data_IF_059113211507
#
_entry.id   IF_059113211507
#
_cell.length_a   1.000
_cell.length_b   1.000
_cell.length_c   1.000
_cell.angle_alpha   90.00
_cell.angle_beta   90.00
_cell.angle_gamma   90.00
#
_symmetry.space_group_name_H-M   'P 1'
#
loop_
_entity.id
_entity.type
_entity.pdbx_description
1 polymer ?
#
# COMPACT_ATOMS: atom_id res chain seq x y z
N UNK A 1 -29.16 16.24 24.56
CA UNK A 1 -29.44 14.96 24.27
C UNK A 1 -29.83 15.18 22.69
N UNK A 2 -29.89 14.54 21.63
CA UNK A 2 -30.80 14.46 20.51
C UNK A 2 -30.27 14.92 18.93
N UNK A 3 -29.46 14.72 18.38
CA UNK A 3 -29.48 13.67 17.30
C UNK A 3 -30.47 14.06 15.88
N UNK A 4 -29.05 13.93 14.81
CA UNK A 4 -29.90 13.86 13.59
C UNK A 4 -30.44 15.45 12.56
N UNK A 5 -30.05 16.12 11.60
CA UNK A 5 -29.94 14.99 9.66
C UNK A 5 -29.42 15.42 9.40
N UNK A 6 -28.48 14.69 8.79
CA UNK A 6 -27.49 15.15 7.49
C UNK A 6 -28.70 14.54 6.42
N UNK A 7 -29.21 15.76 5.62
CA UNK A 7 -30.39 15.02 4.64
C UNK A 7 -29.87 16.08 3.19
N UNK A 8 -28.42 15.65 2.83
CA UNK A 8 -27.60 16.13 1.43
C UNK A 8 -27.00 15.52 0.92
N UNK A 9 -27.41 13.80 0.91
CA UNK A 9 -26.41 12.70 0.65
C UNK A 9 -26.86 12.04 -0.59
N UNK A 10 -27.88 12.49 -1.46
CA UNK A 10 -28.71 11.66 -1.96
C UNK A 10 -28.68 12.01 -3.51
N UNK A 11 -27.77 13.08 -3.97
CA UNK A 11 -28.48 13.69 -5.29
C UNK A 11 -27.10 13.33 -6.18
N UNK A 12 -26.00 12.53 -5.18
CA UNK A 12 -24.15 12.47 -6.30
C UNK A 12 -24.36 11.24 -6.89
N UNK A 13 -25.47 10.25 -6.90
CA UNK A 13 -25.55 8.87 -7.43
C UNK A 13 -25.51 8.84 -8.71
N UNK A 14 -26.84 9.83 -9.56
CA UNK A 14 -27.49 9.48 -10.69
C UNK A 14 -26.49 10.42 -11.86
N UNK A 15 -25.12 10.56 -11.70
CA UNK A 15 -24.58 10.31 -12.72
C UNK A 15 -23.50 9.51 -13.23
N UNK A 16 -23.81 8.14 -13.04
CA UNK A 16 -23.47 6.58 -13.08
C UNK A 16 -23.78 6.26 -14.71
N UNK A 17 -24.36 7.48 -15.20
CA UNK A 17 -25.21 7.03 -16.59
C UNK A 17 -24.33 7.44 -17.80
N UNK A 18 -23.15 8.03 -17.89
CA UNK A 18 -22.58 8.23 -18.98
C UNK A 18 -20.88 7.94 -19.08
N UNK A 19 -20.62 6.66 -17.89
CA UNK A 19 -19.41 6.08 -17.72
C UNK A 19 -18.46 5.01 -18.67
N UNK A 20 -19.30 5.20 -19.66
CA UNK A 20 -18.89 3.76 -21.18
C UNK A 20 -17.37 4.50 -21.27
N UNK A 21 -17.14 5.94 -21.34
CA UNK A 21 -15.60 6.25 -21.50
C UNK A 21 -14.46 6.17 -20.48
N UNK A 22 -15.27 6.39 -18.88
CA UNK A 22 -14.43 7.14 -17.70
C UNK A 22 -14.15 5.90 -16.94
N UNK A 23 -14.69 4.44 -17.17
CA UNK A 23 -14.26 2.91 -17.10
C UNK A 23 -13.06 2.31 -17.16
N UNK A 24 -12.69 2.79 -18.99
CA UNK A 24 -11.30 2.65 -18.86
C UNK A 24 -9.97 2.99 -18.25
N UNK A 25 -10.86 5.21 -18.02
CA UNK A 25 -9.74 5.69 -17.39
C UNK A 25 -9.33 5.41 -16.43
N UNK A 26 -10.69 5.09 -15.37
CA UNK A 26 -10.19 4.31 -14.18
C UNK A 26 -9.42 2.88 -13.99
N UNK A 27 -9.81 2.02 -14.83
CA UNK A 27 -9.24 0.91 -14.90
C UNK A 27 -7.25 0.85 -14.99
N UNK A 28 -7.31 2.04 -16.48
CA UNK A 28 -6.36 2.35 -16.40
C UNK A 28 -5.26 3.18 -15.39
N UNK A 29 -5.90 3.64 -14.76
CA UNK A 29 -5.60 4.63 -13.39
C UNK A 29 -4.94 3.34 -12.70
N UNK A 30 -5.96 2.48 -12.00
CA UNK A 30 -5.83 1.42 -11.40
C UNK A 30 -4.59 0.74 -11.32
N UNK A 31 -4.52 0.28 -12.80
CA UNK A 31 -3.58 -0.57 -13.08
C UNK A 31 -2.03 0.20 -12.92
N UNK A 32 -2.03 1.16 -13.52
CA UNK A 32 -0.80 2.53 -13.35
C UNK A 32 -0.25 2.22 -11.49
N UNK A 33 -1.40 2.74 -10.80
CA UNK A 33 -1.33 2.58 -9.00
C UNK A 33 -0.99 1.04 -8.25
N UNK A 34 -1.55 0.12 -8.75
CA UNK A 34 -1.07 -1.42 -8.99
C UNK A 34 0.51 -1.62 -9.42
N UNK A 35 1.07 -1.07 -10.34
CA UNK A 35 2.25 -1.44 -10.88
C UNK A 35 2.84 -0.28 -9.88
N UNK A 36 3.04 0.58 -10.05
CA UNK A 36 3.72 1.89 -9.00
C UNK A 36 3.85 1.50 -7.32
N UNK A 37 2.45 0.77 -7.17
CA UNK A 37 3.00 0.26 -5.82
C UNK A 37 3.51 -1.08 -5.60
N UNK A 38 3.30 -1.92 -6.38
CA UNK A 38 4.46 -3.13 -6.90
C UNK A 38 6.19 -2.48 -6.75
N UNK A 39 6.38 -1.71 -7.37
CA UNK A 39 7.61 -0.99 -8.25
C UNK A 39 7.99 0.04 -6.96
N UNK A 40 7.22 -0.02 -5.94
CA UNK A 40 7.93 0.89 -4.76
C UNK A 40 7.76 -0.35 -3.33
N UNK A 41 7.24 -1.35 -3.83
CA UNK A 41 7.38 -2.64 -2.58
C UNK A 41 9.01 -3.13 -3.27
N UNK A 42 9.75 -3.73 -4.50
CA UNK A 42 10.67 -4.22 -4.64
C UNK A 42 11.42 -3.47 -4.35
N UNK A 43 11.42 -1.69 -4.27
CA UNK A 43 12.57 -1.10 -3.33
C UNK A 43 12.21 -1.16 -1.97
N UNK A 44 11.36 -1.09 -1.38
CA UNK A 44 11.20 -0.88 -0.54
C UNK A 44 11.70 -2.63 0.60
N UNK A 45 11.49 -4.26 -0.36
CA UNK A 45 12.03 -4.97 0.36
C UNK A 45 13.45 -5.23 0.36
N UNK A 46 13.84 -4.66 -1.11
CA UNK A 46 15.31 -4.46 -1.25
C UNK A 46 15.96 -3.76 -0.34
N UNK A 47 15.25 -2.46 0.29
CA UNK A 47 16.01 -1.85 1.28
C UNK A 47 16.17 -2.54 2.74
N UNK A 48 15.18 -3.16 2.82
CA UNK A 48 14.99 -4.08 4.52
C UNK A 48 15.86 -5.19 4.20
N UNK A 49 16.26 -6.07 2.70
CA UNK A 49 17.33 -7.03 3.03
C UNK A 49 18.84 -6.34 3.81
N UNK A 50 18.66 -5.07 2.38
CA UNK A 50 20.33 -4.65 3.23
C UNK A 50 20.34 -3.76 4.47
N UNK A 51 19.02 -3.36 5.05
CA UNK A 51 19.15 -3.46 6.66
C UNK A 51 19.53 -4.94 7.38
N UNK A 52 18.41 -5.90 7.06
CA UNK A 52 18.84 -7.03 7.78
C UNK A 52 20.12 -7.71 7.69
N UNK A 53 20.99 -7.16 6.30
CA UNK A 53 22.63 -7.89 6.30
C UNK A 53 23.42 -7.29 7.03
N UNK A 54 22.90 -5.79 7.48
CA UNK A 54 24.09 -4.75 7.81
C UNK A 54 24.15 -5.98 8.97
N UNK A 55 25.54 -5.69 9.60
CA UNK A 55 26.45 -5.98 10.70
C UNK A 55 26.28 -5.39 12.18
N UNK A 56 25.09 -4.82 12.35
CA UNK A 56 24.67 -4.49 13.59
C UNK A 56 23.13 -3.78 13.92
N UNK A 57 22.48 -4.65 13.38
CA UNK A 57 20.90 -4.19 13.39
C UNK A 57 19.91 -4.65 14.96
N UNK A 58 19.18 -3.54 15.21
CA UNK A 58 18.61 -3.82 16.55
C UNK A 58 17.64 -4.46 16.04
N UNK A 59 17.44 -5.40 17.30
CA UNK A 59 16.43 -6.93 16.81
C UNK A 59 15.36 -6.76 16.98
N UNK A 60 14.68 -5.58 17.66
CA UNK A 60 13.44 -4.82 17.84
C UNK A 60 12.88 -4.80 16.11
N UNK A 61 13.28 -3.61 15.78
CA UNK A 61 13.67 -3.11 14.35
C UNK A 61 13.66 -4.19 13.75
N UNK A 62 14.14 -5.18 13.39
CA UNK A 62 14.57 -6.34 12.77
C UNK A 62 13.17 -7.07 12.09
N UNK A 63 12.55 -7.35 13.98
CA UNK A 63 11.30 -8.04 14.05
C UNK A 63 10.01 -7.30 13.55
N UNK A 64 10.07 -6.07 13.57
CA UNK A 64 9.36 -5.19 12.88
C UNK A 64 9.29 -5.08 11.56
N UNK A 65 10.50 -4.63 10.63
CA UNK A 65 10.74 -5.04 9.33
C UNK A 65 10.07 -6.48 8.66
N UNK A 66 10.67 -7.63 9.60
CA UNK A 66 9.97 -8.64 9.35
C UNK A 66 8.71 -8.76 9.09
N UNK A 67 7.96 -8.54 10.06
CA UNK A 67 6.34 -8.17 10.31
C UNK A 67 5.31 -7.77 9.64
N UNK A 68 6.26 -6.47 8.83
CA UNK A 68 5.72 -5.70 7.95
C UNK A 68 5.73 -6.10 6.69
N UNK A 69 6.98 -6.36 6.42
CA UNK A 69 7.22 -7.35 5.52
C UNK A 69 6.03 -8.44 5.01
N UNK A 70 5.54 -9.16 6.01
CA UNK A 70 5.00 -10.69 6.00
C UNK A 70 3.33 -9.78 5.76
N UNK A 71 3.31 -8.70 6.59
CA UNK A 71 1.86 -8.42 6.29
C UNK A 71 1.48 -7.94 5.12
N UNK A 72 2.69 -6.98 4.67
CA UNK A 72 2.48 -6.66 3.05
C UNK A 72 2.65 -7.84 1.58
N UNK A 73 3.13 -9.09 2.19
CA UNK A 73 2.78 -10.05 1.13
C UNK A 73 1.54 -10.51 0.99
N UNK A 74 0.55 -10.69 1.71
CA UNK A 74 -0.83 -10.98 1.43
C UNK A 74 -1.61 -9.86 0.51
N UNK A 75 -2.02 -8.83 0.72
CA UNK A 75 -2.45 -7.99 -0.47
C UNK A 75 -1.41 -7.38 -1.63
N UNK A 76 -0.28 -8.02 -1.48
CA UNK A 76 0.74 -7.68 -2.61
C UNK A 76 0.34 -9.03 -3.81
N UNK A 77 0.44 -10.50 -3.11
CA UNK A 77 0.72 -11.67 -3.86
C UNK A 77 -0.89 -11.29 -4.11
N UNK A 78 -1.80 -10.63 -3.62
CA UNK A 78 -3.38 -11.05 -4.55
C UNK A 78 -3.33 -9.87 -5.15
N UNK A 79 -2.77 -8.71 -5.22
CA UNK A 79 -2.64 -7.78 -6.45
C UNK A 79 -1.90 -8.04 -7.41
N UNK A 80 -0.81 -8.60 -7.87
CA UNK A 80 -0.02 -9.64 -8.43
C UNK A 80 -0.76 -10.56 -9.32
N UNK A 81 -1.49 -11.17 -8.05
CA UNK A 81 -1.87 -12.23 -8.91
C UNK A 81 -3.22 -11.58 -9.88
N UNK A 82 -3.69 -10.81 -9.60
CA UNK A 82 -4.96 -10.19 -9.96
C UNK A 82 -4.65 -9.72 -11.83
N UNK A 83 -3.43 -8.76 -11.39
CA UNK A 83 -2.35 -8.21 -12.44
C UNK A 83 -2.01 -9.15 -13.74
N UNK A 84 -1.79 -10.14 -13.15
CA UNK A 84 -1.20 -11.79 -13.95
C UNK A 84 -2.33 -12.13 -14.54
N UNK A 85 -3.56 -12.71 -13.78
CA UNK A 85 -4.74 -13.17 -14.06
C UNK A 85 -5.10 -11.79 -15.31
N UNK A 86 -5.13 -10.75 -15.54
CA UNK A 86 -5.79 -9.77 -16.08
C UNK A 86 -6.99 -9.18 -15.89
N UNK A 87 -7.28 -9.64 -14.49
CA UNK A 87 -8.42 -9.47 -13.50
C UNK A 87 -9.03 -7.68 -13.55
N UNK A 88 -9.84 -7.16 -13.71
CA UNK A 88 -10.30 -5.95 -13.38
C UNK A 88 -10.01 -5.48 -11.82
N UNK A 89 -9.08 -4.29 -11.47
CA UNK A 89 -8.86 -4.16 -10.16
C UNK A 89 -9.83 -3.51 -9.64
N UNK A 90 -9.85 -3.02 -8.62
CA UNK A 90 -10.86 -2.77 -7.69
C UNK A 90 -10.19 -2.16 -6.88
N UNK A 91 -10.46 -0.99 -6.02
CA UNK A 91 -9.90 0.57 -5.90
C UNK A 91 -9.18 0.05 -4.25
N UNK A 92 -10.27 -0.85 -3.65
CA UNK A 92 -10.20 -1.67 -2.36
C UNK A 92 -8.51 -2.34 -2.36
N UNK A 93 -9.01 -3.24 -3.21
CA UNK A 93 -7.27 -4.20 -3.98
C UNK A 93 -5.80 -3.30 -3.78
N UNK A 94 -6.08 -2.54 -4.41
CA UNK A 94 -5.06 -1.20 -4.38
C UNK A 94 -4.49 -0.93 -3.52
N UNK A 95 -5.87 0.08 -2.79
CA UNK A 95 -5.58 0.66 -1.35
C UNK A 95 -4.77 -0.32 -0.44
N UNK A 96 -5.23 -1.24 -0.21
CA UNK A 96 -5.34 -2.12 0.75
C UNK A 96 -3.78 -2.97 0.13
N UNK A 97 -3.08 -2.86 -0.67
CA UNK A 97 -1.80 -3.25 -1.23
C UNK A 97 -1.02 -1.55 -0.73
N UNK A 98 -1.67 -0.50 -1.25
CA UNK A 98 -0.45 1.15 -0.82
C UNK A 98 -0.61 0.98 0.57
N UNK A 99 -1.62 0.71 1.71
CA UNK A 99 -1.40 0.84 2.99
C UNK A 99 -0.51 -0.21 3.18
N UNK A 100 -0.56 -1.33 3.00
CA UNK A 100 0.46 -2.31 3.54
C UNK A 100 1.81 -2.07 3.10
N UNK A 101 2.45 -1.41 1.67
CA UNK A 101 3.23 -0.82 1.36
C UNK A 101 4.10 0.11 1.99
N UNK A 102 2.95 1.47 2.84
CA UNK A 102 3.14 2.30 3.81
C UNK A 102 3.82 1.93 4.81
N UNK A 103 3.15 0.44 5.35
CA UNK A 103 3.86 0.68 6.72
C UNK A 103 5.27 -0.41 6.40
N UNK A 104 5.17 -0.69 5.83
CA UNK A 104 6.65 -1.40 5.24
C UNK A 104 7.25 -0.46 5.30
N UNK A 105 7.33 0.71 4.16
CA UNK A 105 8.08 2.05 4.39
C UNK A 105 8.36 2.51 5.41
N UNK A 106 7.67 2.94 6.34
CA UNK A 106 7.55 3.32 8.03
C UNK A 106 8.56 2.68 8.41
N UNK A 107 8.00 1.08 8.57
CA UNK A 107 9.10 0.47 9.88
C UNK A 107 10.62 0.46 9.31
N UNK A 108 10.81 0.79 7.67
CA UNK A 108 12.10 1.21 6.85
C UNK A 108 12.67 2.90 7.17
N UNK A 109 11.74 3.07 7.54
CA UNK A 109 12.29 4.71 7.81
C UNK A 109 12.78 4.79 9.42
N UNK A 110 11.68 4.18 10.25
CA UNK A 110 12.27 4.51 11.69
C UNK A 110 13.42 3.39 12.15
N UNK A 111 14.00 2.21 10.96
CA UNK A 111 15.17 1.95 11.34
C UNK A 111 16.23 2.81 10.66
N UNK A 112 15.92 3.49 9.70
CA UNK A 112 16.87 4.98 9.59
C UNK A 112 17.33 6.04 10.54
N UNK A 113 16.00 6.17 11.06
CA UNK A 113 16.13 7.06 11.82
C UNK A 113 16.58 6.57 13.42
N UNK A 114 16.67 5.50 13.94
CA UNK A 114 17.33 4.91 15.21
C UNK A 114 18.72 4.57 14.76
N UNK A 115 19.35 4.05 13.61
CA UNK A 115 20.77 4.17 12.94
C UNK A 115 20.88 5.91 13.32
N UNK A 116 20.86 6.71 13.10
CA UNK A 116 21.17 8.11 13.28
C UNK A 116 21.40 8.40 15.12
N UNK A 117 20.32 8.28 15.56
CA UNK A 117 20.43 8.68 17.31
C UNK A 117 21.57 7.81 18.12
N UNK A 118 22.19 6.52 17.67
CA UNK A 118 22.95 5.46 18.03
C UNK A 118 24.41 6.36 18.40
N UNK A 119 24.43 7.52 17.50
CA UNK A 119 25.75 8.29 17.78
C UNK A 119 26.43 9.29 18.76
N UNK A 120 26.08 8.80 20.14
CA UNK A 120 26.72 9.74 20.87
C UNK A 120 27.81 8.97 22.00
#
# INVERSE_FOLDING_TARGET
MIKRSRLAACAAVLSLATLGACASDRQVNLQKAAYDTMSAYHVAATGAEAYLASGNVNATVKAEIKTASAAAMTPLTALDNAITAGDSLTTTTVSTAESALAGLQSALADAQATTTTGSN
#
